data_IF_363848664329
#
_entry.id   IF_363848664329
#
_cell.length_a   1.000
_cell.length_b   1.000
_cell.length_c   1.000
_cell.angle_alpha   90.00
_cell.angle_beta   90.00
_cell.angle_gamma   90.00
#
_symmetry.space_group_name_H-M   'P 1'
#
loop_
_entity.id
_entity.type
_entity.pdbx_description
1 polymer ?
#
# COMPACT_ATOMS: atom_id res chain seq x y z
N UNK A 1 -3.76 11.98 13.26
CA UNK A 1 -2.67 13.45 12.82
C UNK A 1 -1.86 13.23 14.51
N UNK A 2 -0.41 13.56 13.77
CA UNK A 2 -0.06 13.26 14.65
C UNK A 2 0.70 15.03 15.63
N UNK A 3 0.29 14.89 16.56
CA UNK A 3 0.35 16.47 17.61
C UNK A 3 1.50 16.37 18.20
N UNK A 4 2.35 15.60 18.62
CA UNK A 4 3.71 15.59 19.00
C UNK A 4 4.25 14.81 18.31
N UNK A 5 6.37 14.87 18.34
CA UNK A 5 6.50 13.78 18.01
C UNK A 5 8.34 14.45 18.59
N UNK A 6 8.66 12.97 19.63
CA UNK A 6 9.80 13.84 19.72
C UNK A 6 11.04 13.14 20.12
N UNK A 7 11.96 12.95 19.46
CA UNK A 7 12.99 11.67 19.62
C UNK A 7 14.30 11.93 20.39
N UNK A 8 14.48 13.28 21.14
CA UNK A 8 15.40 13.87 21.80
C UNK A 8 15.51 12.21 22.80
N UNK A 9 15.17 11.42 23.39
CA UNK A 9 15.25 10.75 24.45
C UNK A 9 15.89 9.74 23.44
N UNK A 10 15.29 9.09 22.34
CA UNK A 10 16.07 7.97 21.43
C UNK A 10 17.66 8.65 21.00
N UNK A 11 17.88 9.53 20.26
CA UNK A 11 19.24 9.89 20.44
C UNK A 11 20.34 10.05 21.52
N UNK A 12 19.63 10.40 22.76
CA UNK A 12 20.61 10.59 23.53
C UNK A 12 20.89 9.13 24.59
N UNK A 13 20.11 8.16 23.89
CA UNK A 13 20.68 6.94 24.00
C UNK A 13 21.80 6.52 23.51
N UNK A 14 23.20 5.86 24.57
CA UNK A 14 24.29 5.47 23.89
C UNK A 14 24.64 4.37 22.84
N UNK A 15 25.27 4.42 21.78
CA UNK A 15 25.02 3.85 20.85
C UNK A 15 24.05 3.79 19.62
N UNK A 16 23.10 4.90 20.01
CA UNK A 16 22.42 5.42 18.61
C UNK A 16 23.07 6.35 18.10
N UNK A 17 22.85 6.24 16.55
CA UNK A 17 24.01 6.86 15.63
C UNK A 17 22.73 7.89 14.89
N UNK A 18 21.45 7.44 14.68
CA UNK A 18 20.65 8.35 14.16
C UNK A 18 19.16 8.01 14.30
N UNK A 19 18.15 9.47 13.66
CA UNK A 19 16.84 8.58 13.94
C UNK A 19 15.97 9.53 12.39
N UNK A 20 16.11 8.40 12.03
CA UNK A 20 15.58 9.25 10.21
C UNK A 20 14.26 9.50 10.76
N UNK A 21 13.17 10.18 9.76
CA UNK A 21 12.07 10.70 10.63
C UNK A 21 10.87 10.35 8.61
N UNK A 22 9.97 9.30 8.66
CA UNK A 22 9.05 9.42 8.21
C UNK A 22 7.76 10.13 7.93
N UNK A 23 7.68 10.94 8.73
CA UNK A 23 6.46 11.69 9.56
C UNK A 23 7.32 13.21 9.63
N UNK A 24 6.99 14.30 9.31
CA UNK A 24 7.36 15.80 9.71
C UNK A 24 5.74 15.87 10.62
N UNK A 25 6.03 16.96 11.31
CA UNK A 25 4.85 17.21 12.27
C UNK A 25 5.11 18.54 12.57
N UNK A 26 3.65 19.41 12.47
CA UNK A 26 3.32 20.91 12.34
C UNK A 26 4.20 21.98 13.47
N UNK A 27 5.19 22.36 12.40
CA UNK A 27 5.96 23.16 13.27
C UNK A 27 7.45 23.36 13.01
N UNK A 28 7.95 21.87 12.12
CA UNK A 28 8.80 21.66 12.38
C UNK A 28 9.35 21.86 10.62
N UNK A 29 8.28 22.02 9.64
CA UNK A 29 8.59 22.39 8.56
C UNK A 29 8.11 23.56 7.77
N UNK A 30 8.59 24.45 7.92
CA UNK A 30 8.28 25.94 7.25
C UNK A 30 8.13 25.89 5.69
N UNK A 31 7.00 26.34 5.33
CA UNK A 31 6.88 26.44 3.31
C UNK A 31 6.85 27.74 3.28
N UNK A 32 7.58 27.99 2.41
CA UNK A 32 7.34 29.67 2.17
C UNK A 32 6.45 29.15 0.84
N UNK A 33 4.99 30.21 1.00
CA UNK A 33 4.27 30.17 0.22
C UNK A 33 3.50 31.46 -0.30
N UNK A 34 3.79 31.81 -1.31
CA UNK A 34 3.56 33.88 -1.71
C UNK A 34 4.28 34.35 -0.86
N UNK A 35 5.34 34.25 -0.20
CA UNK A 35 6.13 35.07 0.40
C UNK A 35 5.63 34.99 2.07
N UNK A 36 5.05 34.03 2.36
CA UNK A 36 4.33 33.92 3.93
C UNK A 36 5.15 32.59 4.08
N UNK A 37 5.47 32.60 5.58
CA UNK A 37 5.71 31.33 6.25
C UNK A 37 4.54 30.54 6.17
N UNK A 38 4.37 29.20 5.72
CA UNK A 38 3.57 28.92 5.61
C UNK A 38 3.51 26.65 6.87
N UNK A 39 2.99 26.96 7.96
CA UNK A 39 3.44 25.50 8.30
C UNK A 39 2.92 23.85 7.59
N UNK A 40 3.50 23.42 7.32
CA UNK A 40 3.20 22.28 6.21
C UNK A 40 3.22 21.18 6.99
N UNK A 41 1.24 21.14 7.33
CA UNK A 41 1.39 19.92 8.05
C UNK A 41 0.45 18.87 7.78
N UNK A 42 0.53 18.98 6.45
CA UNK A 42 0.05 17.76 5.93
C UNK A 42 0.97 15.84 6.11
N UNK A 43 2.34 16.42 6.16
CA UNK A 43 3.02 14.90 6.28
C UNK A 43 3.02 14.41 7.89
N UNK A 44 2.19 15.05 8.79
CA UNK A 44 1.86 14.74 9.83
C UNK A 44 0.56 13.79 9.93
N UNK A 45 0.23 13.45 9.14
CA UNK A 45 -1.21 12.36 8.79
C UNK A 45 -0.78 11.12 9.00
N UNK A 46 -0.91 9.83 9.54
CA UNK A 46 -1.21 8.61 9.12
C UNK A 46 -2.57 8.33 8.86
N UNK A 47 -2.49 7.59 7.50
CA UNK A 47 -3.69 7.23 6.94
C UNK A 47 -4.34 6.11 7.01
N UNK A 48 -3.12 4.84 7.99
CA UNK A 48 -3.74 3.65 8.49
C UNK A 48 -2.72 3.33 9.86
N UNK A 49 -3.27 2.12 10.60
CA UNK A 49 -2.07 1.86 11.72
C UNK A 49 -1.25 0.82 11.20
N UNK A 50 0.00 1.14 11.12
CA UNK A 50 1.01 0.41 10.80
C UNK A 50 2.27 1.78 9.43
N UNK A 51 1.49 2.86 9.55
CA UNK A 51 2.28 3.43 8.35
C UNK A 51 3.30 4.50 9.41
N UNK A 52 4.60 4.50 8.93
CA UNK A 52 5.75 4.75 9.36
C UNK A 52 6.40 5.81 9.67
N UNK A 53 6.29 6.28 11.08
CA UNK A 53 6.38 7.10 11.59
C UNK A 53 8.43 7.56 11.85
N UNK A 54 9.08 7.06 12.44
CA UNK A 54 10.29 7.07 12.78
C UNK A 54 11.48 6.04 12.09
N UNK A 55 12.26 5.57 11.84
CA UNK A 55 13.45 4.58 12.10
C UNK A 55 14.86 5.10 13.10
N UNK A 56 15.38 4.29 13.73
CA UNK A 56 16.40 4.43 14.52
C UNK A 56 17.42 3.46 14.30
N UNK A 57 18.73 3.98 13.71
CA UNK A 57 20.13 3.23 13.30
C UNK A 57 21.18 3.68 14.77
N UNK A 58 21.19 1.68 15.05
CA UNK A 58 22.16 2.09 16.63
C UNK A 58 23.52 1.07 16.24
N UNK A 59 24.05 0.46 17.33
CA UNK A 59 24.98 -0.36 16.97
C UNK A 59 24.74 -1.71 17.12
N UNK A 60 23.71 -2.19 17.81
CA UNK A 60 23.26 -3.16 17.79
C UNK A 60 21.98 -3.06 17.31
N UNK A 61 20.67 -4.36 17.11
CA UNK A 61 19.03 -4.50 17.20
C UNK A 61 18.70 -3.93 18.43
N UNK A 62 19.10 -4.49 19.57
CA UNK A 62 18.72 -4.02 20.93
C UNK A 62 18.67 -2.34 21.18
N UNK A 63 19.62 -1.52 21.14
CA UNK A 63 19.72 -0.68 21.11
C UNK A 63 19.27 0.13 20.40
N UNK A 64 18.50 -0.39 19.05
CA UNK A 64 17.63 0.48 17.90
C UNK A 64 16.34 0.24 18.33
N UNK A 65 16.10 -1.00 19.29
CA UNK A 65 14.74 -0.95 19.37
C UNK A 65 14.04 -0.05 21.21
N UNK A 66 15.44 0.23 21.89
CA UNK A 66 15.38 0.76 23.04
C UNK A 66 15.33 2.46 22.55
N UNK A 67 15.96 3.02 21.02
CA UNK A 67 15.55 3.71 20.31
C UNK A 67 14.52 4.03 20.03
N UNK A 68 13.46 3.14 19.52
CA UNK A 68 12.15 3.50 18.80
C UNK A 68 11.55 3.22 20.40
N UNK A 69 11.24 2.90 21.28
CA UNK A 69 10.69 2.73 22.05
C UNK A 69 10.73 3.76 23.02
N UNK A 70 11.51 5.08 23.00
CA UNK A 70 12.07 6.11 23.76
C UNK A 70 11.95 7.38 23.05
N UNK A 71 10.88 7.23 21.21
CA UNK A 71 9.98 7.86 20.53
C UNK A 71 9.32 8.14 21.06
N UNK A 72 8.76 9.54 21.75
CA UNK A 72 7.71 9.99 22.03
C UNK A 72 7.04 10.55 21.03
N UNK A 73 5.15 9.96 21.06
CA UNK A 73 4.47 10.16 19.85
C UNK A 73 2.91 10.34 20.43
N UNK A 74 2.71 11.52 19.99
CA UNK A 74 1.17 11.65 20.32
C UNK A 74 0.35 11.58 19.16
N UNK A 75 -1.31 11.83 19.39
CA UNK A 75 -2.42 11.79 18.30
C UNK A 75 -3.37 12.03 18.32
N UNK A 76 -3.83 12.76 17.34
CA UNK A 76 -5.19 13.20 17.74
C UNK A 76 -5.69 12.03 16.55
N UNK A 77 -7.27 10.80 16.97
CA UNK A 77 -7.77 10.27 16.06
C UNK A 77 -8.58 10.67 15.18
N UNK A 78 -8.61 10.80 13.92
CA UNK A 78 -9.89 11.13 12.91
C UNK A 78 -10.64 10.70 12.98
N UNK A 79 -11.47 10.78 12.38
CA UNK A 79 -12.83 10.15 11.51
C UNK A 79 -12.42 9.37 10.74
N UNK A 80 -12.48 7.80 11.14
CA UNK A 80 -11.99 7.05 9.81
C UNK A 80 -12.79 5.40 9.43
N UNK A 81 -12.74 4.69 8.23
CA UNK A 81 -13.36 4.31 7.73
C UNK A 81 -12.55 2.93 8.00
N UNK A 82 -13.22 1.37 8.35
CA UNK A 82 -11.77 0.77 7.84
C UNK A 82 -12.76 -0.35 7.35
N UNK A 83 -14.19 -0.71 7.46
CA UNK A 83 -15.42 -1.86 6.65
C UNK A 83 -15.49 -1.72 5.59
N UNK A 84 -14.91 -2.52 4.44
CA UNK A 84 -15.20 -2.06 3.32
C UNK A 84 -16.50 -3.10 3.19
N UNK A 85 -17.13 -3.45 3.91
CA UNK A 85 -18.56 -3.76 3.67
C UNK A 85 -19.61 -3.28 4.16
N UNK A 86 -19.22 -2.37 4.69
CA UNK A 86 -20.14 -1.21 5.50
C UNK A 86 -20.08 -0.20 4.20
N UNK A 87 -21.00 -0.34 2.99
CA UNK A 87 -21.38 0.62 2.03
C UNK A 87 -21.98 1.81 2.63
N UNK A 88 -22.89 1.47 3.23
CA UNK A 88 -23.96 2.57 4.04
C UNK A 88 -22.93 3.93 4.72
N UNK A 89 -22.35 3.34 5.38
CA UNK A 89 -21.05 4.47 6.35
C UNK A 89 -20.04 4.59 5.29
N UNK A 90 -19.50 3.75 4.70
CA UNK A 90 -18.59 4.37 3.53
C UNK A 90 -19.15 5.92 2.77
N UNK A 91 -20.81 5.61 1.94
CA UNK A 91 -21.69 6.42 1.86
C UNK A 91 -21.55 7.86 2.56
N UNK A 92 -22.44 7.43 3.95
CA UNK A 92 -21.89 8.85 4.77
C UNK A 92 -20.94 9.61 4.97
N UNK A 93 -19.74 8.67 5.12
CA UNK A 93 -18.61 8.76 5.33
C UNK A 93 -17.77 9.74 3.43
N UNK A 94 -18.49 10.07 3.17
CA UNK A 94 -17.92 10.39 1.30
C UNK A 94 -16.77 9.61 1.27
N UNK A 95 -16.46 8.12 1.49
CA UNK A 95 -15.73 7.21 0.94
C UNK A 95 -15.74 6.87 -0.38
N UNK A 96 -16.93 6.51 -1.03
CA UNK A 96 -16.78 6.00 -2.09
C UNK A 96 -16.69 6.80 -3.31
N UNK A 97 -16.31 6.63 -4.69
CA UNK A 97 -16.24 7.19 -5.97
C UNK A 97 -17.22 8.14 -6.15
N UNK A 98 -16.84 9.94 -6.56
CA UNK A 98 -18.21 10.64 -6.55
C UNK A 98 -17.53 11.42 -8.11
N UNK A 99 -18.73 11.14 -9.00
CA UNK A 99 -18.23 12.70 -10.01
C UNK A 99 -18.02 13.53 -9.58
N UNK A 100 -17.02 14.57 -9.87
CA UNK A 100 -16.86 15.54 -9.71
C UNK A 100 -17.71 17.06 -9.89
N UNK A 101 -18.96 17.18 -10.99
CA UNK A 101 -19.92 17.92 -11.17
C UNK A 101 -21.01 17.68 -10.48
N UNK A 102 -21.40 16.21 -10.65
CA UNK A 102 -22.99 16.31 -10.17
C UNK A 102 -22.82 16.11 -8.70
N UNK A 103 -21.40 15.36 -7.93
CA UNK A 103 -21.26 15.35 -6.96
C UNK A 103 -22.38 13.66 -6.14
N UNK A 104 -22.55 13.12 -7.50
CA UNK A 104 -23.62 11.63 -7.26
C UNK A 104 -22.35 10.22 -6.96
N UNK A 105 -22.35 9.59 -6.57
CA UNK A 105 -22.05 8.38 -6.24
C UNK A 105 -21.82 7.85 -8.18
N UNK A 106 -20.70 7.55 -8.62
CA UNK A 106 -20.43 6.59 -10.16
C UNK A 106 -19.63 5.49 -9.60
N UNK A 107 -20.07 4.18 -9.96
CA UNK A 107 -19.41 2.90 -10.61
C UNK A 107 -18.10 3.44 -11.10
N UNK A 108 -17.06 2.50 -10.57
CA UNK A 108 -15.93 2.55 -11.28
C UNK A 108 -16.35 1.64 -12.54
N UNK A 109 -17.08 0.98 -12.47
CA UNK A 109 -17.08 -0.33 -13.69
C UNK A 109 -18.74 0.24 -13.70
N UNK A 110 -19.27 -0.08 -15.26
CA UNK A 110 -21.19 -0.10 -15.19
C UNK A 110 -21.07 -0.82 -16.71
N UNK A 111 -21.03 -1.93 -16.53
CA UNK A 111 -20.71 -2.75 -18.12
C UNK A 111 -22.41 -3.29 -18.86
N UNK A 112 -23.03 -2.96 -19.55
CA UNK A 112 -24.40 -3.72 -19.96
C UNK A 112 -23.88 -4.52 -21.24
N UNK A 113 -24.51 -5.49 -21.48
CA UNK A 113 -24.08 -6.48 -22.87
C UNK A 113 -25.55 -7.28 -22.83
N UNK A 114 -25.99 -7.15 -24.11
CA UNK A 114 -27.59 -7.89 -24.13
C UNK A 114 -28.28 -7.39 -23.00
N UNK A 115 -29.39 -8.53 -22.87
CA UNK A 115 -30.33 -8.11 -22.04
C UNK A 115 -30.42 -9.04 -20.99
N UNK A 116 -29.40 -9.07 -19.43
CA UNK A 116 -29.46 -10.06 -18.60
C UNK A 116 -31.20 -10.26 -18.09
N UNK A 117 -31.58 -9.01 -17.60
CA UNK A 117 -32.93 -9.12 -16.58
C UNK A 117 -33.74 -10.10 -17.76
N UNK A 118 -33.79 -9.59 -18.88
CA UNK A 118 -34.88 -10.88 -19.72
C UNK A 118 -34.59 -12.28 -19.85
N UNK A 119 -33.00 -12.53 -20.25
CA UNK A 119 -32.73 -13.67 -20.17
C UNK A 119 -32.37 -14.23 -18.35
N UNK A 120 -32.31 -13.63 -17.67
CA UNK A 120 -32.66 -13.90 -15.86
C UNK A 120 -33.62 -14.88 -15.85
N UNK A 121 -34.91 -13.70 -16.09
CA UNK A 121 -36.44 -13.79 -16.62
C UNK A 121 -36.75 -15.51 -17.22
N UNK A 122 -36.18 -15.54 -18.27
CA UNK A 122 -36.33 -16.73 -19.09
C UNK A 122 -35.51 -17.89 -18.77
N UNK A 123 -34.72 -17.95 -18.09
CA UNK A 123 -34.09 -18.93 -17.95
C UNK A 123 -34.50 -20.27 -16.79
N UNK A 124 -33.89 -21.66 -17.64
CA UNK A 124 -34.51 -22.45 -17.00
C UNK A 124 -34.01 -22.99 -15.47
N UNK A 125 -32.81 -22.25 -15.04
CA UNK A 125 -31.84 -22.20 -13.97
C UNK A 125 -31.57 -21.08 -13.27
N UNK A 126 -31.73 -20.42 -12.05
CA UNK A 126 -31.16 -19.30 -11.93
C UNK A 126 -30.26 -19.54 -10.32
N UNK A 127 -29.16 -19.05 -10.36
CA UNK A 127 -28.37 -19.31 -8.89
C UNK A 127 -28.08 -17.42 -8.67
N UNK A 128 -28.48 -17.37 -7.27
CA UNK A 128 -28.00 -15.84 -6.60
C UNK A 128 -27.44 -16.26 -5.50
N UNK A 129 -25.97 -15.49 -5.84
CA UNK A 129 -25.19 -15.65 -4.17
C UNK A 129 -24.17 -14.26 -4.26
N UNK A 130 -23.79 -14.76 -2.55
CA UNK A 130 -22.90 -13.43 -2.48
C UNK A 130 -21.59 -14.00 -1.55
N UNK A 131 -20.80 -13.53 -2.29
CA UNK A 131 -18.79 -14.09 -2.16
C UNK A 131 -18.03 -12.91 -1.78
N UNK A 132 -16.84 -13.23 -1.70
CA UNK A 132 -15.93 -12.25 -0.94
C UNK A 132 -14.74 -12.66 -0.60
N UNK A 133 -13.68 -11.66 -0.17
CA UNK A 133 -12.52 -11.67 0.59
C UNK A 133 -11.79 -10.53 0.57
N UNK A 134 -11.70 -10.35 1.90
CA UNK A 134 -11.34 -9.52 2.52
C UNK A 134 -9.87 -9.37 1.83
N UNK A 135 -9.08 -7.86 2.59
CA UNK A 135 -7.84 -7.26 2.74
C UNK A 135 -6.72 -8.61 2.72
N UNK A 136 -5.61 -8.96 2.04
CA UNK A 136 -4.77 -10.09 2.86
C UNK A 136 -3.45 -9.71 2.45
N UNK A 137 -2.91 -10.03 3.39
CA UNK A 137 -1.35 -9.84 3.98
C UNK A 137 -0.46 -10.49 2.80
N UNK A 138 0.80 -10.47 2.59
CA UNK A 138 1.81 -11.20 1.44
C UNK A 138 1.91 -12.33 2.27
N UNK A 139 2.49 -12.31 3.93
CA UNK A 139 2.77 -13.08 4.42
C UNK A 139 4.10 -13.42 4.18
N UNK A 140 4.94 -12.73 3.55
CA UNK A 140 6.53 -13.44 3.37
C UNK A 140 7.08 -14.02 4.37
N UNK A 141 7.96 -14.37 4.49
CA UNK A 141 8.69 -15.23 5.22
C UNK A 141 9.96 -14.51 6.02
N UNK A 142 10.34 -13.61 5.02
CA UNK A 142 11.58 -12.56 4.68
C UNK A 142 10.77 -11.32 4.59
N UNK A 143 10.71 -10.58 6.09
CA UNK A 143 10.16 -9.50 5.62
C UNK A 143 10.57 -8.55 4.93
N UNK A 144 10.31 -7.24 4.76
CA UNK A 144 10.62 -6.35 3.74
C UNK A 144 11.59 -5.56 4.79
N UNK A 145 12.99 -5.46 3.72
CA UNK A 145 13.66 -4.23 4.04
C UNK A 145 15.10 -4.51 3.13
N UNK A 146 16.22 -3.79 3.14
CA UNK A 146 17.61 -3.70 2.72
C UNK A 146 18.37 -3.55 4.07
N UNK A 147 19.76 -3.89 3.57
CA UNK A 147 20.81 -3.32 4.40
C UNK A 147 21.49 -2.82 2.91
N UNK A 148 21.92 -1.48 3.30
CA UNK A 148 22.37 -0.11 2.35
C UNK A 148 24.19 -0.09 3.01
N UNK A 149 24.87 0.67 1.77
CA UNK A 149 26.36 0.74 2.28
C UNK A 149 26.20 1.60 1.47
N UNK A 150 26.65 3.45 2.11
CA UNK A 150 27.24 4.32 1.34
C UNK A 150 28.59 4.60 1.32
N UNK A 151 29.58 5.14 0.29
CA UNK A 151 30.50 4.71 -0.40
C UNK A 151 30.89 5.89 -1.25
N UNK A 152 31.74 7.02 -0.83
CA UNK A 152 32.02 8.29 -1.45
C UNK A 152 33.73 7.90 -1.74
N UNK A 153 34.25 6.97 -1.38
CA UNK A 153 35.75 6.58 -1.93
C UNK A 153 36.08 7.09 -3.30
N UNK A 154 35.11 6.74 -4.07
CA UNK A 154 35.18 6.74 -5.48
C UNK A 154 35.38 5.27 -6.36
N UNK A 155 35.99 3.96 -4.97
CA UNK A 155 36.63 2.76 -5.35
C UNK A 155 35.50 1.96 -6.11
N UNK A 156 34.25 2.54 -6.21
CA UNK A 156 33.08 1.53 -6.48
C UNK A 156 31.98 2.37 -6.48
N UNK A 157 30.48 1.85 -6.19
CA UNK A 157 29.08 2.12 -6.62
C UNK A 157 28.88 2.87 -5.12
N UNK A 158 28.73 4.37 -5.40
CA UNK A 158 28.26 4.98 -4.28
C UNK A 158 27.47 4.53 -3.42
N UNK A 159 25.92 3.63 -4.14
CA UNK A 159 25.45 3.08 -3.02
C UNK A 159 25.39 1.19 -3.22
N UNK A 160 25.50 0.78 -2.12
CA UNK A 160 25.48 -0.95 -2.57
C UNK A 160 24.48 -1.57 -1.51
N UNK A 161 22.94 -2.05 -2.47
CA UNK A 161 21.87 -2.29 -1.56
C UNK A 161 21.70 -3.69 -1.58
N UNK A 162 21.93 -4.43 0.08
CA UNK A 162 21.18 -5.59 -0.47
C UNK A 162 20.06 -5.75 -0.22
N UNK A 163 19.08 -6.12 -0.58
CA UNK A 163 17.50 -5.72 -1.01
C UNK A 163 17.00 -7.15 -0.93
N UNK A 164 15.93 -7.37 -0.27
CA UNK A 164 14.93 -8.17 -0.86
C UNK A 164 13.81 -7.71 -1.41
N UNK A 165 14.15 -8.38 -3.02
CA UNK A 165 13.09 -7.77 -4.04
C UNK A 165 13.30 -8.90 -5.01
N UNK A 166 11.71 -8.90 -5.84
CA UNK A 166 11.59 -9.56 -7.15
C UNK A 166 12.17 -9.01 -8.67
N UNK A 167 12.27 -7.46 -8.10
CA UNK A 167 13.17 -7.04 -9.53
C UNK A 167 14.43 -5.94 -9.50
N UNK A 168 15.13 -6.71 -9.33
CA UNK A 168 16.94 -5.50 -8.59
C UNK A 168 17.33 -4.69 -9.68
N UNK A 169 17.09 -5.06 -11.16
CA UNK A 169 17.13 -3.81 -12.34
C UNK A 169 16.26 -2.36 -11.58
N UNK A 170 14.87 -2.54 -11.37
CA UNK A 170 14.10 -1.72 -11.25
C UNK A 170 13.93 -1.16 -9.59
N UNK A 171 14.72 -2.06 -8.55
CA UNK A 171 15.10 -1.28 -7.25
C UNK A 171 16.16 -0.39 -7.64
N UNK A 172 17.29 -0.56 -8.16
CA UNK A 172 18.44 0.39 -8.29
C UNK A 172 17.71 1.34 -9.25
N UNK A 173 17.07 1.35 -10.51
CA UNK A 173 16.81 2.61 -11.37
C UNK A 173 16.04 3.41 -9.86
N UNK A 174 15.14 2.97 -9.10
CA UNK A 174 14.64 4.12 -8.03
C UNK A 174 15.33 4.69 -6.91
N UNK A 175 16.49 3.57 -6.60
CA UNK A 175 17.71 4.26 -5.44
C UNK A 175 18.23 5.43 -5.98
N UNK A 176 18.51 4.91 -7.90
CA UNK A 176 19.04 5.78 -8.43
C UNK A 176 18.73 7.15 -8.89
N UNK A 177 17.61 7.08 -9.37
CA UNK A 177 16.28 8.32 -9.11
C UNK A 177 16.10 9.19 -8.07
N UNK A 178 15.81 8.54 -6.91
CA UNK A 178 15.85 8.69 -5.80
C UNK A 178 17.01 9.64 -4.76
N UNK A 179 18.08 9.38 -5.10
CA UNK A 179 19.03 9.87 -4.54
C UNK A 179 19.71 10.85 -5.48
N UNK A 180 19.28 10.75 -6.60
CA UNK A 180 20.18 11.87 -8.04
C UNK A 180 21.84 10.97 -8.37
N UNK A 181 21.61 9.96 -8.41
CA UNK A 181 22.53 9.26 -8.69
C UNK A 181 22.55 8.48 -10.18
N UNK A 182 23.71 8.56 -10.90
CA UNK A 182 24.17 7.53 -12.21
C UNK A 182 23.19 6.13 -11.81
N UNK A 183 23.23 5.69 -12.83
CA UNK A 183 22.96 3.99 -12.38
C UNK A 183 23.51 3.20 -12.25
N UNK A 184 24.87 3.67 -12.91
CA UNK A 184 26.13 3.19 -12.38
C UNK A 184 26.64 2.83 -10.86
N UNK A 185 26.28 4.08 -10.24
CA UNK A 185 26.94 4.41 -8.98
C UNK A 185 25.73 3.53 -8.02
N UNK A 186 24.55 2.85 -8.07
CA UNK A 186 24.30 1.95 -7.18
C UNK A 186 24.14 0.77 -7.95
N UNK A 187 24.58 -0.48 -7.17
CA UNK A 187 24.13 -1.68 -7.42
C UNK A 187 23.41 -2.36 -6.36
N UNK A 188 22.20 -2.73 -6.76
CA UNK A 188 21.38 -3.92 -5.99
C UNK A 188 21.85 -5.38 -5.72
N UNK A 189 21.63 -5.94 -4.71
CA UNK A 189 22.15 -7.46 -4.99
C UNK A 189 20.90 -8.11 -3.97
N UNK A 190 20.14 -9.39 -4.90
CA UNK A 190 19.07 -10.10 -4.08
C UNK A 190 19.62 -11.51 -4.32
N UNK A 191 20.52 -12.01 -3.77
CA UNK A 191 21.03 -13.07 -4.25
C UNK A 191 19.77 -14.75 -4.02
N UNK A 192 19.27 -14.21 -2.70
CA UNK A 192 18.00 -14.85 -2.38
C UNK A 192 16.79 -14.64 -1.61
N UNK A 193 15.58 -14.39 -2.62
CA UNK A 193 14.57 -13.78 -1.86
C UNK A 193 13.63 -15.02 -0.85
N UNK A 194 12.94 -14.73 0.26
CA UNK A 194 12.23 -15.46 1.02
C UNK A 194 10.82 -15.18 1.05
N UNK A 195 9.71 -15.14 -0.46
CA UNK A 195 9.04 -14.82 -0.56
C UNK A 195 9.00 -13.44 -0.87
N UNK A 196 7.79 -13.01 -1.92
CA UNK A 196 7.60 -11.31 -2.49
C UNK A 196 6.16 -11.25 -2.81
N UNK A 197 5.62 -12.30 -4.11
CA UNK A 197 4.59 -12.57 -4.12
C UNK A 197 3.63 -11.40 -4.92
N UNK A 198 4.31 -10.76 -5.26
CA UNK A 198 4.20 -9.24 -6.04
C UNK A 198 4.36 -8.13 -5.05
N UNK A 199 4.17 -8.11 -3.75
CA UNK A 199 4.79 -7.06 -2.74
C UNK A 199 6.33 -6.70 -2.84
N UNK A 200 7.17 -7.27 -3.84
CA UNK A 200 8.48 -7.04 -3.61
C UNK A 200 9.14 -6.37 -4.65
N UNK A 201 8.31 -5.61 -5.50
CA UNK A 201 9.13 -4.64 -6.63
C UNK A 201 9.67 -3.06 -6.54
N UNK A 202 9.82 -2.62 -5.68
CA UNK A 202 10.29 -1.33 -5.18
C UNK A 202 11.48 -1.59 -4.18
N UNK A 203 11.75 0.18 -4.48
CA UNK A 203 12.87 0.22 -3.39
C UNK A 203 12.31 0.46 -1.83
N UNK A 204 11.34 0.69 -2.01
CA UNK A 204 10.41 1.47 -0.71
C UNK A 204 10.88 2.72 0.28
N UNK A 205 10.11 2.95 0.90
CA UNK A 205 10.72 3.91 2.06
C UNK A 205 11.49 3.49 2.75
N UNK A 206 11.73 2.21 3.02
CA UNK A 206 12.28 1.61 4.44
C UNK A 206 13.79 1.44 3.32
N UNK A 207 14.02 0.85 2.54
CA UNK A 207 15.35 1.08 1.39
C UNK A 207 15.39 2.19 1.60
N UNK A 208 14.78 3.34 1.30
CA UNK A 208 15.36 4.89 0.86
C UNK A 208 15.75 5.07 2.58
N UNK A 209 15.35 5.01 3.51
CA UNK A 209 15.64 5.34 4.93
C UNK A 209 16.55 4.63 5.46
N UNK A 210 17.04 3.31 4.59
CA UNK A 210 18.15 2.84 5.37
C UNK A 210 19.74 3.26 4.26
N UNK A 211 19.35 3.46 3.14
CA UNK A 211 20.12 4.17 2.29
C UNK A 211 20.75 5.65 2.76
N UNK A 212 19.31 6.67 3.10
CA UNK A 212 19.71 7.84 4.07
C UNK A 212 20.62 7.58 4.96
N UNK A 213 20.15 6.89 6.09
CA UNK A 213 20.83 6.50 7.46
C UNK A 213 22.35 5.99 7.20
N UNK A 214 22.66 5.62 5.89
CA UNK A 214 23.76 5.03 5.90
C UNK A 214 24.83 6.48 5.42
N UNK A 215 24.50 6.82 4.67
CA UNK A 215 25.12 8.33 4.40
C UNK A 215 25.03 9.27 5.41
N UNK A 216 24.38 9.44 6.15
CA UNK A 216 24.40 10.11 7.36
C UNK A 216 25.38 10.02 8.35
N UNK A 217 25.81 8.32 8.63
CA UNK A 217 26.29 7.50 9.64
C UNK A 217 27.76 7.39 8.97
N UNK A 218 28.10 7.37 7.63
CA UNK A 218 28.92 6.43 6.84
C UNK A 218 29.34 5.50 7.20
N UNK A 219 28.37 4.48 7.63
CA UNK A 219 28.55 3.20 8.34
C UNK A 219 26.91 2.50 7.50
N UNK A 220 27.51 0.85 7.23
CA UNK A 220 26.63 -0.03 6.38
C UNK A 220 25.22 0.05 7.57
N UNK A 221 23.89 -0.01 6.85
CA UNK A 221 22.51 -0.27 7.98
C UNK A 221 21.79 -1.15 7.59
N UNK A 222 21.46 -1.61 8.52
CA UNK A 222 20.16 -2.63 7.80
C UNK A 222 18.90 -2.63 8.25
N UNK A 223 17.89 -2.38 7.73
CA UNK A 223 16.43 -2.20 8.28
C UNK A 223 15.84 -3.13 7.51
N UNK A 224 15.15 -4.11 8.55
CA UNK A 224 14.59 -5.44 8.23
C UNK A 224 12.51 -5.13 8.84
N UNK A 225 11.96 -5.06 8.39
CA UNK A 225 10.40 -4.75 8.90
C UNK A 225 10.52 -5.60 10.15
N UNK A 226 9.76 -5.57 11.63
CA UNK A 226 9.52 -6.41 12.46
C UNK A 226 8.11 -7.42 12.00
N UNK A 227 7.64 -8.23 12.35
CA UNK A 227 6.64 -8.98 11.61
C UNK A 227 5.06 -8.46 11.79
N UNK A 228 4.66 -7.37 13.52
CA UNK A 228 4.12 -6.78 13.11
C UNK A 228 3.52 -5.99 11.86
N UNK A 229 5.06 -4.83 12.15
CA UNK A 229 4.84 -3.83 10.78
C UNK A 229 4.57 -4.38 9.40
N UNK A 230 5.61 -5.89 9.19
CA UNK A 230 5.67 -6.51 7.76
C UNK A 230 3.75 -6.75 7.21
N UNK A 231 2.66 -6.81 8.56
CA UNK A 231 1.57 -7.44 8.02
C UNK A 231 0.84 -6.40 8.21
N UNK A 232 1.46 -5.13 8.39
CA UNK A 232 0.46 -3.60 8.08
C UNK A 232 1.09 -3.02 6.92
N UNK A 233 2.21 -2.58 7.21
CA UNK A 233 2.85 -1.58 6.18
C UNK A 233 3.15 -1.81 4.54
N UNK A 234 3.96 -2.88 4.49
CA UNK A 234 3.97 -3.34 2.85
C UNK A 234 2.80 -3.23 1.82
N UNK A 235 1.72 -3.11 2.09
CA UNK A 235 0.52 -3.16 1.28
C UNK A 235 0.04 -4.66 1.75
N UNK A 236 -1.14 -4.94 0.99
CA UNK A 236 -2.10 -6.02 1.24
C UNK A 236 -3.03 -6.46 -0.39
N UNK A 237 -3.02 -7.28 -0.22
CA UNK A 237 -4.40 -7.72 -1.58
C UNK A 237 -5.47 -6.84 -1.43
N UNK A 238 -6.10 -5.87 -2.33
CA UNK A 238 -7.18 -5.71 -2.06
C UNK A 238 -8.21 -6.31 -1.90
N UNK A 239 -9.45 -6.16 -0.99
CA UNK A 239 -10.37 -6.67 -1.26
C UNK A 239 -11.86 -6.79 -2.17
N UNK A 240 -12.42 -7.37 -2.21
CA UNK A 240 -13.46 -7.72 -3.20
C UNK A 240 -14.49 -8.76 -3.00
N UNK A 241 -15.85 -8.35 -3.14
CA UNK A 241 -17.09 -9.03 -2.51
C UNK A 241 -17.69 -8.64 -3.68
N UNK A 242 -18.84 -9.29 -3.93
CA UNK A 242 -19.49 -9.35 -5.28
C UNK A 242 -21.51 -10.07 -4.85
N UNK A 243 -22.10 -9.39 -5.20
CA UNK A 243 -23.61 -10.21 -5.23
C UNK A 243 -23.57 -10.40 -6.79
N UNK A 244 -23.63 -11.98 -6.59
CA UNK A 244 -23.51 -13.10 -8.44
C UNK A 244 -24.77 -13.37 -8.97
N UNK A 245 -25.44 -13.09 -10.03
CA UNK A 245 -26.84 -14.10 -10.29
C UNK A 245 -26.10 -14.15 -11.92
N UNK A 246 -26.52 -16.12 -11.62
CA UNK A 246 -26.15 -16.38 -13.29
C UNK A 246 -27.12 -17.53 -13.31
N UNK A 247 -27.47 -17.40 -14.40
CA UNK A 247 -28.94 -17.73 -15.37
C UNK A 247 -28.55 -18.78 -16.44
N UNK A 248 -28.71 -20.10 -16.31
CA UNK A 248 -28.72 -21.20 -17.54
C UNK A 248 -30.10 -21.76 -18.01
N UNK A 249 -29.49 -22.67 -19.20
CA UNK A 249 -30.51 -23.74 -19.29
C UNK A 249 -29.82 -25.04 -18.44
N UNK A 250 -31.39 -25.51 -18.92
CA UNK A 250 -31.26 -27.25 -18.28
C UNK A 250 -29.82 -27.82 -18.52
N UNK A 251 -29.39 -27.91 -20.02
CA UNK A 251 -28.51 -28.35 -20.53
C UNK A 251 -26.77 -27.45 -20.05
N UNK A 252 -27.17 -26.75 -18.61
CA UNK A 252 -25.95 -26.01 -18.49
C UNK A 252 -25.56 -25.05 -19.42
N UNK A 253 -25.74 -24.51 -19.92
CA UNK A 253 -25.40 -23.71 -20.80
C UNK A 253 -25.72 -22.04 -20.20
N UNK A 254 -24.65 -21.23 -19.91
CA UNK A 254 -24.58 -19.75 -19.28
C UNK A 254 -25.36 -19.11 -20.18
N UNK A 255 -26.46 -18.36 -19.93
CA UNK A 255 -27.04 -17.17 -20.58
C UNK A 255 -26.72 -16.27 -20.32
N UNK A 256 -26.86 -15.57 -18.96
CA UNK A 256 -26.64 -14.31 -18.57
C UNK A 256 -25.73 -14.52 -16.96
N UNK A 257 -24.96 -13.22 -16.64
CA UNK A 257 -24.62 -12.99 -15.39
C UNK A 257 -24.66 -11.56 -15.57
N UNK A 258 -25.15 -11.37 -13.53
CA UNK A 258 -25.27 -10.47 -13.65
C UNK A 258 -24.80 -10.22 -12.24
N UNK A 259 -24.17 -9.14 -11.85
CA UNK A 259 -22.99 -9.03 -10.53
C UNK A 259 -22.71 -7.34 -10.31
N UNK A 260 -22.23 -7.06 -8.74
CA UNK A 260 -22.03 -6.03 -8.62
C UNK A 260 -21.24 -6.02 -7.31
N UNK A 261 -19.90 -5.76 -7.97
CA UNK A 261 -18.69 -5.83 -7.15
C UNK A 261 -18.54 -4.63 -6.21
N UNK A 262 -17.73 -4.77 -4.96
CA UNK A 262 -17.34 -3.54 -4.36
C UNK A 262 -15.78 -4.29 -3.74
N UNK A 263 -15.24 -3.23 -3.29
CA UNK A 263 -14.06 -3.79 -2.17
C UNK A 263 -13.13 -2.38 -1.94
N UNK A 264 -12.09 -2.77 -1.25
CA UNK A 264 -11.01 -1.58 -1.32
C UNK A 264 -9.71 -1.98 -1.35
N UNK A 265 -8.79 -1.21 -2.09
CA UNK A 265 -7.55 -0.97 -2.24
C UNK A 265 -6.82 -0.13 -0.82
N UNK A 266 -7.48 0.37 -0.03
CA UNK A 266 -7.22 0.92 1.19
C UNK A 266 -7.31 2.81 0.55
N UNK A 267 -6.12 3.32 1.04
CA UNK A 267 -6.84 5.08 1.19
C UNK A 267 -7.33 5.67 0.14
N UNK A 268 -6.44 4.95 -1.04
CA UNK A 268 -6.94 5.49 -2.54
C UNK A 268 -8.46 5.11 -3.06
N UNK A 269 -8.66 4.26 -2.51
CA UNK A 269 -10.46 3.99 -2.75
C UNK A 269 -10.20 2.85 -4.47
N UNK A 270 -10.05 2.20 -4.00
CA UNK A 270 -10.10 0.81 -5.57
C UNK A 270 -10.93 -0.39 -4.81
N UNK A 271 -11.13 -1.29 -6.14
CA UNK A 271 -11.37 -2.40 -5.65
C UNK A 271 -10.83 -3.46 -6.92
N UNK A 272 -11.23 -5.16 -6.83
CA UNK A 272 -10.82 -5.75 -7.92
C UNK A 272 -11.54 -5.43 -9.16
N UNK A 273 -10.26 -5.53 -10.38
CA UNK A 273 -10.94 -5.20 -11.75
C UNK A 273 -12.10 -5.71 -12.15
N UNK A 274 -13.40 -5.15 -11.75
CA UNK A 274 -14.84 -5.82 -12.50
C UNK A 274 -14.55 -6.36 -14.12
N UNK A 275 -13.53 -5.65 -14.69
CA UNK A 275 -13.60 -5.89 -15.91
C UNK A 275 -13.38 -6.82 -16.64
N UNK A 276 -12.84 -7.69 -15.70
CA UNK A 276 -12.50 -9.35 -16.01
C UNK A 276 -13.52 -10.35 -15.60
N UNK A 277 -14.99 -9.70 -15.39
CA UNK A 277 -15.74 -10.10 -14.79
C UNK A 277 -17.11 -10.41 -16.10
N UNK A 278 -17.54 -12.06 -15.70
CA UNK A 278 -17.26 -13.03 -15.84
C UNK A 278 -15.83 -13.57 -16.30
N UNK A 279 -15.25 -14.21 -15.39
CA UNK A 279 -13.44 -14.76 -15.93
C UNK A 279 -13.59 -15.45 -16.88
N UNK A 280 -14.29 -17.17 -16.28
CA UNK A 280 -14.45 -18.13 -16.97
C UNK A 280 -15.67 -18.10 -18.20
N UNK A 281 -16.86 -17.52 -18.20
CA UNK A 281 -17.67 -17.87 -18.81
C UNK A 281 -17.74 -16.65 -19.94
N UNK A 282 -18.38 -16.32 -20.85
CA UNK A 282 -18.49 -15.24 -21.77
C UNK A 282 -20.05 -15.33 -22.18
N UNK A 283 -21.03 -15.34 -21.45
CA UNK A 283 -22.60 -15.75 -21.73
C UNK A 283 -23.02 -14.11 -22.35
N UNK A 284 -23.88 -14.29 -23.17
CA UNK A 284 -24.39 -13.40 -24.37
C UNK A 284 -24.67 -12.17 -23.68
N UNK A 285 -25.58 -12.50 -22.50
CA UNK A 285 -26.33 -11.23 -22.03
C UNK A 285 -25.62 -11.12 -20.13
N UNK A 286 -24.83 -9.76 -20.14
CA UNK A 286 -23.91 -9.83 -19.05
C UNK A 286 -24.41 -8.13 -18.19
N UNK A 287 -24.12 -7.86 -17.22
CA UNK A 287 -24.51 -6.99 -16.59
C UNK A 287 -23.11 -6.83 -15.54
N UNK A 288 -22.28 -5.81 -15.50
CA UNK A 288 -21.72 -5.63 -14.14
C UNK A 288 -21.18 -4.67 -13.96
N UNK A 289 -21.40 -4.20 -12.38
CA UNK A 289 -21.23 -3.07 -11.87
C UNK A 289 -19.81 -3.29 -10.79
N UNK A 290 -19.08 -2.25 -10.46
CA UNK A 290 -17.83 -2.37 -9.68
C UNK A 290 -17.91 -0.81 -9.06
N UNK A 291 -17.94 -1.28 -7.82
CA UNK A 291 -17.64 0.11 -7.12
C UNK A 291 -16.44 -0.33 -5.73
N UNK A 292 -15.69 0.96 -5.78
CA UNK A 292 -14.67 0.99 -4.79
C UNK A 292 -15.17 1.66 -2.99
N UNK A 293 -14.59 1.49 -2.62
CA UNK A 293 -14.50 2.28 -0.63
C UNK A 293 -13.19 2.84 -0.61
N UNK A 294 -12.65 3.76 -0.56
CA UNK A 294 -11.47 4.46 0.19
C UNK A 294 -11.90 3.99 1.55
N UNK A 295 -10.67 3.34 2.61
CA UNK A 295 -10.63 3.07 3.42
C UNK A 295 -9.58 3.46 4.55
N UNK A 296 -9.28 3.53 5.71
CA UNK A 296 -8.37 3.92 6.36
C UNK A 296 -7.62 2.83 6.59
N UNK A 297 -7.25 1.46 5.82
CA UNK A 297 -6.39 0.22 5.71
C UNK A 297 -5.06 0.58 5.19
N UNK A 298 -4.42 -0.15 5.59
CA UNK A 298 -2.92 -0.28 4.98
C UNK A 298 -2.94 -0.19 3.28
N UNK A 299 -2.30 0.42 2.82
CA UNK A 299 -1.82 0.50 0.81
C UNK A 299 -2.35 -1.28 0.01
N UNK A 300 -3.06 -0.83 -1.09
CA UNK A 300 -2.70 -2.30 -1.88
C UNK A 300 -1.22 -2.22 -2.20
N UNK A 301 -0.90 -3.73 -2.76
CA UNK A 301 0.22 -3.74 -3.05
C UNK A 301 -0.29 -5.20 -4.50
N UNK A 302 0.49 -4.83 -5.71
CA UNK A 302 0.61 -5.78 -6.53
C UNK A 302 0.37 -7.64 -5.58
N UNK A 303 -0.12 -8.48 -5.88
CA UNK A 303 -1.14 -9.63 -5.82
C UNK A 303 -0.47 -11.07 -6.93
N UNK A 304 0.68 -11.75 -6.55
CA UNK A 304 0.29 -12.71 -7.63
C UNK A 304 -0.34 -13.19 -8.32
N UNK A 305 -0.60 -12.07 -9.83
CA UNK A 305 -2.08 -12.07 -10.79
C UNK A 305 -1.21 -12.80 -11.76
N UNK A 306 -1.90 -13.40 -12.83
CA UNK A 306 -2.02 -14.05 -14.06
C UNK A 306 -2.41 -13.05 -15.07
N UNK A 307 -2.94 -11.74 -15.26
CA UNK A 307 -3.16 -10.72 -15.92
C UNK A 307 -2.06 -11.02 -17.35
#
# INVERSE_FOLDING_TARGET
KITRLNVDKAKAIKGVHTVYLFKEVAGTTVKEVDGKEVVDDTNATCNYDGELVAAVAAETADIAEDGVRAIEVAYDVLPHVVDETDLEGGRAAKRMKYDRDSGEEVPIVDRTVGDPDKAIKEADVVHTGHYGIHTISHMCLEPHGAHCTWDESGDGPTLTARHSTQAVSTTGAQFAGHFGLDAGDVRVICNYIGGGFGSKFAADIWGWAAAQMSKDTGRPVRLMLDRATELKTPGTRPSGFANVTVAATKDGKVTAWKSEHWGTDGPKGGTIDGNQMPYVFDPPNKHVISRGISTDCGPNRAWRAPN
#
